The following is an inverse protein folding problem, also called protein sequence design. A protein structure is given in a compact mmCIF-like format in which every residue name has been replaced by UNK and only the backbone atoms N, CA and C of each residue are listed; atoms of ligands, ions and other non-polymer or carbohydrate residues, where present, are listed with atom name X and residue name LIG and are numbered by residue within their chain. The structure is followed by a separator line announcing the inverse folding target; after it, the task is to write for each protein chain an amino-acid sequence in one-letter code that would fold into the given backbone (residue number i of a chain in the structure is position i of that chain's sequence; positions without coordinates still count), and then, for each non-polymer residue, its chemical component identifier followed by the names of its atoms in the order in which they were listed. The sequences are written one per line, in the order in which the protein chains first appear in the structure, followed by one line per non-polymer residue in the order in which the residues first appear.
data_IF_933117414020
#
_entry.id   IF_933117414020
#
_cell.length_a   1.000
_cell.length_b   1.000
_cell.length_c   1.000
_cell.angle_alpha   90.00
_cell.angle_beta   90.00
_cell.angle_gamma   90.00
#
_symmetry.space_group_name_H-M   'P 1'
#
loop_
_entity.id
_entity.type
_entity.pdbx_description
1 polymer ?
#
# COMPACT_ATOMS: atom_id res chain seq x y z
N UNK A 1 25.33 -17.79 -32.17
CA UNK A 1 24.81 -17.29 -31.10
C UNK A 1 24.09 -17.57 -30.77
N UNK A 2 23.55 -18.16 -29.92
CA UNK A 2 21.82 -18.58 -28.95
C UNK A 2 21.95 -17.50 -27.99
N UNK A 3 21.25 -16.65 -27.97
CA UNK A 3 21.12 -16.28 -26.10
C UNK A 3 19.10 -16.52 -26.08
N UNK A 4 18.90 -17.37 -25.08
CA UNK A 4 17.78 -18.36 -24.33
C UNK A 4 17.53 -17.02 -23.24
N UNK A 5 17.24 -15.98 -23.14
CA UNK A 5 16.45 -15.25 -22.62
C UNK A 5 15.32 -15.37 -21.75
N UNK A 6 14.84 -15.57 -20.80
CA UNK A 6 13.36 -15.46 -19.75
C UNK A 6 12.72 -17.04 -20.06
N UNK A 7 12.78 -18.28 -19.33
CA UNK A 7 11.78 -18.59 -18.99
C UNK A 7 11.34 -17.74 -17.44
N UNK A 8 10.16 -17.25 -17.67
CA UNK A 8 9.56 -17.04 -16.79
C UNK A 8 8.91 -18.53 -15.86
N UNK A 9 9.31 -18.61 -14.78
CA UNK A 9 8.92 -19.73 -14.16
C UNK A 9 8.27 -19.70 -13.19
N UNK A 10 7.10 -18.93 -13.68
CA UNK A 10 6.01 -19.45 -12.70
C UNK A 10 4.78 -20.35 -12.22
N UNK A 11 5.76 -20.84 -10.90
CA UNK A 11 5.51 -21.79 -10.35
C UNK A 11 4.13 -21.77 -10.08
N UNK A 12 2.88 -22.26 -10.85
CA UNK A 12 1.58 -22.23 -10.52
C UNK A 12 1.62 -23.80 -9.81
N UNK A 13 1.20 -23.40 -8.43
CA UNK A 13 1.15 -24.78 -7.56
C UNK A 13 -0.66 -25.18 -8.05
N UNK A 14 -0.44 -26.17 -9.13
CA UNK A 14 -1.71 -26.78 -9.04
C UNK A 14 -2.73 -27.11 -8.07
N UNK A 15 -3.97 -26.67 -7.67
CA UNK A 15 -4.97 -27.03 -6.61
C UNK A 15 -5.18 -27.99 -7.72
N UNK A 16 -5.20 -29.84 -6.92
CA UNK A 16 -5.79 -30.96 -7.93
C UNK A 16 -7.03 -30.95 -6.37
N UNK A 17 -8.36 -30.39 -6.65
CA UNK A 17 -9.81 -30.79 -6.21
C UNK A 17 -9.66 -32.31 -6.86
N UNK A 18 -9.49 -32.87 -6.23
CA UNK A 18 -9.72 -34.89 -6.71
C UNK A 18 -10.58 -34.85 -5.43
N UNK A 19 -11.98 -34.92 -5.42
CA UNK A 19 -13.22 -35.53 -4.50
C UNK A 19 -12.69 -37.01 -4.18
N UNK A 20 -12.29 -37.37 -2.95
CA UNK A 20 -12.55 -38.75 -3.14
C UNK A 20 -12.93 -39.13 -1.56
N UNK A 21 -13.70 -39.47 -1.28
CA UNK A 21 -14.05 -40.35 0.09
C UNK A 21 -13.61 -41.66 0.31
N UNK A 22 -13.36 -41.30 1.80
CA UNK A 22 -13.48 -42.33 3.26
C UNK A 22 -12.45 -43.73 2.57
N UNK A 23 -11.43 -44.31 3.64
CA UNK A 23 -11.76 -44.87 4.69
C UNK A 23 -10.12 -45.41 5.04
N UNK A 24 -9.86 -45.47 6.83
CA UNK A 24 -9.58 -46.10 7.53
C UNK A 24 -8.04 -46.31 7.63
N UNK A 25 -7.05 -46.18 8.27
CA UNK A 25 -6.58 -46.82 9.03
C UNK A 25 -4.94 -46.25 9.41
N UNK A 26 -4.52 -46.37 10.70
CA UNK A 26 -3.34 -46.09 11.60
C UNK A 26 -2.02 -45.53 11.60
N UNK A 27 -1.34 -45.07 11.44
CA UNK A 27 0.08 -44.59 11.70
C UNK A 27 0.35 -43.43 12.55
N UNK A 28 0.87 -43.53 13.61
CA UNK A 28 0.32 -42.06 14.43
C UNK A 28 1.60 -41.48 14.34
N UNK A 29 1.50 -39.76 14.12
CA UNK A 29 1.84 -38.71 14.88
C UNK A 29 1.02 -38.17 15.16
N UNK A 30 1.53 -37.08 16.47
CA UNK A 30 0.77 -36.10 17.07
C UNK A 30 0.98 -34.59 16.38
N UNK A 31 0.57 -34.72 15.23
CA UNK A 31 0.67 -33.19 14.28
C UNK A 31 -0.43 -32.55 14.85
N UNK A 32 0.07 -31.47 15.67
CA UNK A 32 -1.21 -30.03 16.50
C UNK A 32 -1.81 -29.99 15.21
N UNK A 33 -3.70 -29.70 15.40
CA UNK A 33 -4.36 -29.30 14.45
C UNK A 33 -3.90 -27.86 14.11
N UNK A 34 -3.71 -27.57 12.74
CA UNK A 34 -3.26 -26.95 11.66
C UNK A 34 -3.82 -25.68 12.12
N UNK A 35 -2.84 -24.78 12.52
CA UNK A 35 -3.52 -23.35 13.51
C UNK A 35 -4.19 -22.45 12.21
N UNK A 36 -4.92 -21.95 12.46
CA UNK A 36 -5.24 -21.04 11.50
C UNK A 36 -4.57 -20.04 11.43
N UNK A 37 -3.75 -19.89 10.16
CA UNK A 37 -3.15 -18.79 9.93
C UNK A 37 -3.71 -17.85 9.43
N UNK A 38 -3.88 -16.12 9.65
CA UNK A 38 -4.35 -15.41 9.20
C UNK A 38 -3.45 -14.55 8.18
N UNK A 39 -3.64 -15.17 6.86
CA UNK A 39 -2.64 -14.44 5.75
C UNK A 39 -2.85 -13.52 5.50
N UNK A 40 -4.13 -12.87 5.70
CA UNK A 40 -4.43 -11.61 5.55
C UNK A 40 -3.65 -10.52 6.20
N UNK A 41 -3.89 -10.83 7.80
CA UNK A 41 -3.09 -10.18 9.19
C UNK A 41 -1.31 -10.11 8.67
N UNK A 42 -0.83 -11.08 8.21
CA UNK A 42 0.18 -11.34 7.51
C UNK A 42 0.77 -10.61 6.80
N UNK A 43 -0.06 -10.49 5.66
CA UNK A 43 0.43 -9.32 4.09
C UNK A 43 0.45 -8.36 4.67
N UNK A 44 -0.67 -7.82 5.44
CA UNK A 44 -0.92 -6.24 6.19
C UNK A 44 0.01 -5.69 7.75
N UNK A 45 0.98 -6.80 7.90
CA UNK A 45 2.10 -6.33 9.05
C UNK A 45 3.20 -5.60 7.98
N UNK A 46 3.13 -7.27 6.75
CA UNK A 46 4.49 -6.89 5.82
C UNK A 46 4.45 -5.71 5.44
N UNK A 47 3.34 -5.42 4.54
CA UNK A 47 3.10 -4.06 3.86
C UNK A 47 2.91 -2.78 4.88
N UNK A 48 2.60 -2.95 6.46
CA UNK A 48 2.97 -1.57 6.91
C UNK A 48 3.99 -1.53 7.27
N UNK A 49 4.99 -2.48 7.64
CA UNK A 49 6.31 -2.47 7.68
C UNK A 49 7.52 -2.01 7.13
N UNK A 50 7.20 -2.50 5.56
CA UNK A 50 7.63 -1.91 4.21
C UNK A 50 6.86 -0.13 4.42
N UNK A 51 5.73 0.53 4.06
CA UNK A 51 5.42 1.93 4.19
C UNK A 51 6.36 2.36 5.54
N UNK A 52 6.59 2.14 6.41
CA UNK A 52 7.64 2.88 7.63
C UNK A 52 8.80 2.81 7.68
N UNK A 53 9.35 1.29 6.89
CA UNK A 53 10.90 1.66 6.16
C UNK A 53 11.01 2.49 5.33
N UNK A 54 9.90 2.91 4.23
CA UNK A 54 10.18 3.69 3.44
C UNK A 54 10.39 5.12 3.44
N UNK A 55 9.44 5.47 4.13
CA UNK A 55 9.28 6.44 4.99
C UNK A 55 10.91 7.43 5.56
N UNK A 56 11.80 6.57 6.30
CA UNK A 56 12.72 7.39 6.64
C UNK A 56 13.95 6.97 6.13
N UNK A 57 13.66 6.28 4.68
CA UNK A 57 14.27 6.40 3.36
C UNK A 57 14.47 7.98 2.62
N UNK A 58 12.95 7.82 2.57
CA UNK A 58 12.43 8.86 1.35
C UNK A 58 12.54 10.19 2.49
N UNK A 59 12.48 10.14 3.28
CA UNK A 59 12.13 11.53 4.71
C UNK A 59 13.45 11.91 4.73
N UNK A 60 14.76 11.40 4.64
CA UNK A 60 15.75 12.05 4.35
C UNK A 60 16.06 12.97 3.13
N UNK A 61 15.73 12.74 2.14
CA UNK A 61 16.04 13.26 0.71
C UNK A 61 14.98 14.61 0.54
N UNK A 62 13.68 14.53 1.11
CA UNK A 62 12.41 15.50 1.66
C UNK A 62 12.54 16.48 1.76
N UNK A 63 13.87 17.12 2.69
CA UNK A 63 14.12 17.82 3.84
C UNK A 63 13.86 19.82 2.95
N UNK A 64 13.61 19.71 1.61
CA UNK A 64 13.19 21.32 1.42
C UNK A 64 13.21 21.01 0.02
N UNK A 65 11.84 20.19 -0.55
CA UNK A 65 11.11 20.52 -1.51
C UNK A 65 10.54 21.59 -1.61
N UNK A 66 10.41 22.56 -2.58
CA UNK A 66 9.74 23.54 -2.85
C UNK A 66 8.44 23.15 -2.90
N UNK A 67 7.42 24.38 -2.24
CA UNK A 67 5.83 23.57 -1.90
C UNK A 67 5.48 23.53 -3.34
N UNK A 68 5.04 21.97 -3.19
CA UNK A 68 4.34 21.74 -4.25
C UNK A 68 2.67 21.90 -4.50
N UNK A 69 1.87 22.68 -3.46
CA UNK A 69 0.92 23.32 -3.95
C UNK A 69 1.39 24.80 -3.90
N UNK A 70 0.97 25.30 -5.00
CA UNK A 70 1.28 26.73 -5.31
C UNK A 70 0.46 27.48 -4.14
N UNK A 71 1.32 28.72 -3.87
CA UNK A 71 0.27 29.79 -3.13
C UNK A 71 -0.63 30.54 -3.48
N UNK A 72 -0.69 30.46 -4.88
CA UNK A 72 -1.96 31.55 -6.00
C UNK A 72 -2.70 30.34 -5.89
N UNK A 73 -2.81 28.99 -5.73
CA UNK A 73 -3.71 27.95 -6.06
C UNK A 73 -4.77 28.03 -5.34
N UNK A 74 -6.66 27.71 -6.04
CA UNK A 74 -7.33 28.02 -5.71
C UNK A 74 -8.42 26.67 -4.68
N UNK A 75 -9.21 26.59 -4.09
CA UNK A 75 -9.71 25.10 -3.06
C UNK A 75 -10.25 24.28 -4.90
N UNK A 76 -10.81 25.33 -5.31
CA UNK A 76 -11.54 24.46 -6.54
C UNK A 76 -10.69 23.80 -7.73
N UNK A 77 -9.20 25.01 -7.98
CA UNK A 77 -8.26 24.05 -8.77
C UNK A 77 -7.53 23.01 -8.13
N UNK A 78 -7.31 22.83 -6.75
CA UNK A 78 -6.87 21.93 -6.21
C UNK A 78 -7.84 20.50 -5.87
N UNK A 79 -8.97 20.78 -5.18
CA UNK A 79 -10.13 19.88 -5.07
C UNK A 79 -11.13 19.56 -5.07
N UNK A 80 -11.48 20.73 -6.41
CA UNK A 80 -12.56 20.70 -7.40
C UNK A 80 -12.58 19.31 -8.63
N UNK A 81 -11.49 18.49 -8.32
CA UNK A 81 -11.84 17.14 -9.19
C UNK A 81 -11.02 16.20 -7.94
N UNK A 82 -11.92 15.10 -8.21
CA UNK A 82 -11.05 13.70 -7.59
C UNK A 82 -9.61 13.43 -8.46
N UNK A 83 -9.36 13.66 -9.05
CA UNK A 83 -8.10 13.23 -9.93
C UNK A 83 -6.74 13.45 -8.80
N UNK A 84 -5.71 12.10 -8.75
CA UNK A 84 -4.78 12.29 -8.21
C UNK A 84 -3.72 13.78 -8.38
N UNK A 85 -3.50 13.99 -7.54
CA UNK A 85 -1.90 14.96 -7.56
C UNK A 85 -0.83 14.49 -8.66
N UNK A 86 -0.25 15.41 -9.61
CA UNK A 86 0.48 15.32 -10.31
C UNK A 86 1.80 14.42 -9.70
N UNK A 87 2.58 14.76 -8.08
CA UNK A 87 3.23 14.39 -7.17
C UNK A 87 2.88 14.44 -5.99
N UNK A 88 3.12 13.30 -5.04
CA UNK A 88 2.87 13.31 -3.69
C UNK A 88 2.86 14.18 -2.97
N UNK A 89 1.80 14.69 -2.76
CA UNK A 89 1.73 16.46 -1.43
C UNK A 89 2.00 15.84 -0.44
N UNK A 90 3.02 16.16 0.69
CA UNK A 90 3.01 16.25 2.02
C UNK A 90 1.96 17.19 2.69
N UNK A 91 1.50 16.02 3.60
CA UNK A 91 -0.07 15.87 4.19
C UNK A 91 -0.44 17.53 4.93
N UNK A 92 0.89 17.91 5.22
CA UNK A 92 1.30 19.11 6.56
C UNK A 92 0.99 20.52 5.22
N UNK A 93 1.58 20.54 4.14
CA UNK A 93 0.58 21.61 3.32
C UNK A 93 -0.54 21.43 2.96
N UNK A 94 -1.20 20.49 2.27
CA UNK A 94 -2.25 20.11 2.29
C UNK A 94 -3.38 20.91 3.49
N UNK A 95 -2.40 20.56 4.53
CA UNK A 95 -3.19 20.93 5.95
C UNK A 95 -3.24 22.58 6.19
N UNK A 96 -1.92 23.25 5.78
CA UNK A 96 -1.86 24.56 5.87
C UNK A 96 -2.57 25.53 4.82
N UNK A 97 -2.49 25.05 3.25
CA UNK A 97 -3.43 25.47 2.07
C UNK A 97 -5.29 25.05 3.06
N UNK A 98 -5.78 24.25 3.00
CA UNK A 98 -6.82 24.37 3.68
C UNK A 98 -7.49 24.86 4.53
N UNK A 99 -6.59 25.66 5.77
CA UNK A 99 -6.61 26.56 6.94
C UNK A 99 -6.40 27.90 6.31
N UNK A 100 -5.68 28.31 5.41
CA UNK A 100 -5.86 29.69 4.82
C UNK A 100 -7.25 30.14 3.69
N UNK A 101 -7.13 28.82 3.27
CA UNK A 101 -8.79 28.85 2.23
C UNK A 101 -9.96 29.16 3.86
N UNK A 102 -10.27 28.52 4.30
CA UNK A 102 -10.97 28.52 5.05
C UNK A 102 -11.30 29.73 5.67
N UNK A 103 -9.95 30.57 6.20
CA UNK A 103 -9.93 31.86 6.75
C UNK A 103 -10.63 32.50 5.84
N UNK A 104 -9.78 32.64 4.36
CA UNK A 104 -10.65 33.49 3.47
C UNK A 104 -11.87 33.43 3.25
N UNK A 105 -12.57 32.59 2.93
CA UNK A 105 -14.15 31.95 3.17
C UNK A 105 -14.72 32.44 4.41
N UNK A 106 -14.13 33.05 5.44
CA UNK A 106 -14.85 33.06 6.53
C UNK A 106 -15.36 31.80 7.75
N UNK A 107 -15.35 30.94 6.99
CA UNK A 107 -15.95 29.67 8.02
C UNK A 107 -15.40 29.91 9.41
N UNK A 108 -14.66 30.53 10.07
CA UNK A 108 -14.08 30.49 11.51
C UNK A 108 -14.24 31.72 12.21
N UNK A 109 -14.76 32.52 10.95
CA UNK A 109 -15.39 34.28 11.28
C UNK A 109 -16.21 34.28 12.64
#
# INVERSE_FOLDING_TARGET
MENSALQSRHSMSSISTAAQPNDQHVSGTSSSPNEFVNQGLLLWHQTRQQWIGNRRLNSQGQQSQEPKISCNATYESLLGSSKPFPQPTPLGEMVDFLVVSWEQEGLYG
#
